data_IF_526963883860
#
_entry.id   IF_526963883860
#
_cell.length_a   1.000
_cell.length_b   1.000
_cell.length_c   1.000
_cell.angle_alpha   90.00
_cell.angle_beta   90.00
_cell.angle_gamma   90.00
#
_symmetry.space_group_name_H-M   'P 1'
#
loop_
_entity.id
_entity.type
_entity.pdbx_description
1 polymer ?
#
# COMPACT_ATOMS: atom_id res chain seq x y z
N UNK A 1 10.00 20.00 14.98
CA UNK A 1 8.70 19.56 14.85
C UNK A 1 9.64 17.81 14.43
N UNK A 2 8.72 16.83 14.99
CA UNK A 2 9.51 15.66 14.81
C UNK A 2 9.92 14.97 13.55
N UNK A 3 10.72 14.81 12.94
CA UNK A 3 10.77 13.87 12.11
C UNK A 3 10.77 12.41 12.69
N UNK A 4 9.45 12.14 12.46
CA UNK A 4 8.60 10.40 12.63
C UNK A 4 9.59 10.05 11.88
N UNK A 5 10.00 9.03 12.35
CA UNK A 5 11.79 7.50 12.28
C UNK A 5 10.95 6.76 10.75
N UNK A 6 10.16 7.39 10.15
CA UNK A 6 9.36 6.42 8.86
C UNK A 6 10.63 5.48 7.98
N UNK A 7 11.46 6.59 7.72
CA UNK A 7 12.42 6.49 7.09
C UNK A 7 13.29 4.92 7.00
N UNK A 8 13.10 4.23 7.92
CA UNK A 8 14.23 2.80 8.14
C UNK A 8 13.01 1.74 8.84
N UNK A 9 11.33 1.62 8.60
CA UNK A 9 10.41 1.17 8.59
C UNK A 9 10.02 0.98 7.41
N UNK A 10 9.70 2.09 6.48
CA UNK A 10 8.79 1.96 5.55
C UNK A 10 9.75 2.23 4.65
N UNK A 11 11.13 1.84 4.71
CA UNK A 11 12.29 1.79 3.48
C UNK A 11 12.38 0.89 2.57
N UNK A 12 11.68 -0.51 3.15
CA UNK A 12 11.74 -1.73 2.22
C UNK A 12 10.39 -1.40 1.44
N UNK A 13 8.88 -1.20 2.33
CA UNK A 13 8.02 -0.55 1.53
C UNK A 13 7.84 0.79 0.49
N UNK A 14 8.90 1.77 0.81
CA UNK A 14 8.98 2.82 -0.09
C UNK A 14 9.49 2.45 -1.32
N UNK A 15 10.65 1.28 -1.24
CA UNK A 15 11.41 0.64 -2.45
C UNK A 15 10.63 -0.46 -3.52
N UNK A 16 9.40 -0.49 -2.92
CA UNK A 16 8.33 -1.57 -2.95
C UNK A 16 7.62 -0.85 -4.14
N UNK A 17 7.32 0.39 -3.21
CA UNK A 17 6.29 1.27 -3.62
C UNK A 17 6.76 2.32 -5.04
N UNK A 18 8.10 2.18 -5.22
CA UNK A 18 8.85 3.20 -6.30
C UNK A 18 8.68 3.01 -7.43
N UNK A 19 8.04 3.23 -8.43
CA UNK A 19 7.92 4.02 -9.32
C UNK A 19 6.47 3.14 -10.05
N UNK A 20 5.99 2.73 -8.89
CA UNK A 20 4.08 1.98 -8.84
C UNK A 20 3.63 3.46 -9.90
N UNK A 21 4.08 5.01 -9.95
CA UNK A 21 3.68 5.60 -10.83
C UNK A 21 4.26 5.74 -11.31
N UNK A 22 3.54 6.74 -12.94
CA UNK A 22 4.51 7.04 -13.37
C UNK A 22 4.84 8.87 -13.63
N UNK A 23 5.45 9.48 -14.57
CA UNK A 23 5.70 10.55 -13.93
C UNK A 23 4.65 11.67 -14.12
N UNK A 24 3.75 11.29 -15.30
CA UNK A 24 2.16 11.52 -15.07
C UNK A 24 1.34 11.17 -14.20
N UNK A 25 1.74 10.37 -13.46
CA UNK A 25 0.65 9.95 -11.96
C UNK A 25 -0.12 9.11 -12.69
N UNK A 26 0.03 8.15 -13.52
CA UNK A 26 -0.49 7.17 -13.84
C UNK A 26 -0.03 5.22 -13.31
N UNK A 27 -0.98 4.47 -12.76
CA UNK A 27 -0.32 3.21 -12.36
C UNK A 27 0.65 2.59 -13.29
N UNK A 28 1.99 2.74 -13.11
CA UNK A 28 2.56 2.02 -13.84
C UNK A 28 2.73 0.18 -13.94
N UNK A 29 1.54 -0.42 -14.95
CA UNK A 29 1.03 -1.87 -14.67
C UNK A 29 2.21 -2.70 -15.22
N UNK A 30 3.28 -1.83 -16.02
CA UNK A 30 4.54 -2.64 -16.85
C UNK A 30 5.77 -3.16 -15.44
N UNK A 31 5.24 -2.52 -14.41
CA UNK A 31 6.67 -2.40 -13.64
C UNK A 31 5.94 -3.01 -12.14
N UNK A 32 4.93 -2.91 -11.80
CA UNK A 32 4.61 -3.46 -10.64
C UNK A 32 2.98 -3.99 -11.04
N UNK A 33 2.67 -4.96 -10.68
CA UNK A 33 1.51 -5.55 -11.05
C UNK A 33 0.42 -5.08 -9.73
N UNK A 34 -1.08 -4.60 -10.12
CA UNK A 34 -1.81 -4.17 -9.27
C UNK A 34 -2.06 -3.87 -8.00
N UNK A 35 -2.22 -6.09 -8.03
CA UNK A 35 -2.60 -6.20 -6.67
C UNK A 35 -1.51 -6.54 -5.83
N UNK A 36 -0.23 -6.65 -6.14
CA UNK A 36 0.78 -6.37 -5.24
C UNK A 36 1.13 -4.72 -4.36
N UNK A 37 0.56 -4.54 -5.42
CA UNK A 37 0.66 -2.85 -4.84
C UNK A 37 -0.22 -2.37 -4.25
N UNK A 38 -1.49 -3.18 -4.43
CA UNK A 38 -2.45 -3.05 -3.34
C UNK A 38 -2.77 -3.56 -1.77
N UNK A 39 -1.72 -4.64 -1.85
CA UNK A 39 -1.27 -5.63 -0.62
C UNK A 39 -0.78 -5.15 0.24
N UNK A 40 1.04 -4.67 -0.91
CA UNK A 40 1.70 -3.73 -0.02
C UNK A 40 1.44 -2.15 0.73
N UNK A 41 0.35 -1.42 0.02
CA UNK A 41 -0.49 -0.39 0.96
C UNK A 41 -1.66 -1.13 1.82
N UNK A 42 -1.90 -2.26 2.10
CA UNK A 42 -2.85 -3.22 3.24
C UNK A 42 -1.41 -2.93 4.29
N UNK A 43 -0.54 -3.68 3.66
CA UNK A 43 0.41 -3.73 5.01
C UNK A 43 0.86 -2.33 5.80
N UNK A 44 1.02 -1.24 5.06
CA UNK A 44 1.86 0.00 5.01
C UNK A 44 0.62 0.59 6.33
N UNK A 45 -1.37 0.57 6.01
CA UNK A 45 -2.12 0.99 6.89
C UNK A 45 -1.99 0.00 7.64
N UNK A 46 -1.66 -1.25 7.78
CA UNK A 46 -1.62 -2.05 9.04
C UNK A 46 -0.69 -2.22 9.88
N UNK A 47 0.51 -1.28 9.50
CA UNK A 47 1.68 -1.47 10.72
C UNK A 47 1.62 0.00 11.11
N UNK A 48 0.81 1.00 10.24
CA UNK A 48 0.38 2.45 10.62
C UNK A 48 -0.45 2.21 12.06
N UNK A 49 -1.45 1.67 11.51
CA UNK A 49 -2.81 1.65 12.91
C UNK A 49 -1.82 0.55 13.90
N UNK A 50 -1.19 -0.14 13.54
CA UNK A 50 -0.58 -0.86 14.70
C UNK A 50 0.30 -0.30 15.77
N UNK A 51 0.80 1.00 15.55
CA UNK A 51 1.81 1.98 15.99
C UNK A 51 0.52 3.05 16.65
N UNK A 52 -0.18 3.49 15.89
CA UNK A 52 -1.53 4.90 16.35
C UNK A 52 -2.27 4.08 16.95
N UNK A 53 -2.11 2.80 17.03
CA UNK A 53 -3.68 2.56 17.80
C UNK A 53 -3.63 1.26 18.35
N UNK A 54 -2.54 0.26 18.44
CA UNK A 54 -2.03 -0.63 18.86
C UNK A 54 -3.07 -1.58 18.18
N UNK A 55 -3.69 -1.24 17.12
CA UNK A 55 -4.62 -2.39 16.43
C UNK A 55 -3.79 -3.16 14.82
N UNK A 56 -3.41 -3.93 14.72
CA UNK A 56 -2.86 -4.28 13.52
C UNK A 56 -3.94 -4.83 12.37
N UNK A 57 -5.21 -5.43 13.18
CA UNK A 57 -6.42 -5.36 12.09
C UNK A 57 -7.03 -4.60 11.49
N UNK A 58 -7.15 -3.44 12.03
CA UNK A 58 -7.84 -2.17 11.56
C UNK A 58 -7.56 -2.17 9.86
N UNK A 59 -7.25 -3.13 8.91
CA UNK A 59 -6.47 -2.73 7.40
C UNK A 59 -6.55 -3.61 6.69
N UNK A 60 -7.16 -4.69 7.73
CA UNK A 60 -7.33 -6.20 7.27
C UNK A 60 -8.08 -6.21 6.40
N UNK A 61 -8.17 -7.16 5.15
CA UNK A 61 -8.69 -6.92 3.92
C UNK A 61 -9.17 -5.17 3.11
N UNK A 62 -7.96 -4.89 3.18
CA UNK A 62 -8.08 -3.57 2.10
C UNK A 62 -7.93 -3.88 0.77
N UNK A 63 -6.74 -4.62 0.82
CA UNK A 63 -6.80 -5.22 -0.22
C UNK A 63 -8.28 -5.91 -1.39
N UNK A 64 -8.34 -7.08 -0.64
CA UNK A 64 -9.79 -7.63 -0.87
C UNK A 64 -11.00 -6.40 -1.08
N UNK A 65 -11.03 -5.83 -0.45
CA UNK A 65 -11.94 -4.12 -0.69
C UNK A 65 -11.79 -3.40 -1.99
N UNK A 66 -10.76 -3.30 -2.12
CA UNK A 66 -10.37 -2.18 -3.22
C UNK A 66 -10.05 -3.56 -4.47
N UNK A 67 -9.60 -4.24 -4.49
CA UNK A 67 -9.57 -5.32 -5.74
C UNK A 67 -11.26 -5.76 -6.11
N UNK A 68 -12.14 -6.00 -5.32
CA UNK A 68 -13.50 -6.27 -5.35
C UNK A 68 -14.30 -5.18 -5.98
N UNK A 69 -13.41 -3.65 -6.14
CA UNK A 69 -14.20 -2.64 -6.61
C UNK A 69 -13.47 -1.72 -8.23
N UNK A 70 -11.97 -2.46 -7.73
CA UNK A 70 -11.57 -1.10 -9.20
C UNK A 70 -11.02 -2.86 -9.97
N UNK A 71 -10.99 -4.37 -9.71
CA UNK A 71 -10.45 -4.85 -10.41
C UNK A 71 -11.73 -5.27 -11.31
N UNK A 72 -13.04 -4.94 -11.23
CA UNK A 72 -13.92 -5.63 -12.47
C UNK A 72 -14.24 -6.84 -11.92
N UNK A 73 -15.97 -6.96 -11.37
CA UNK A 73 -16.57 -8.44 -11.40
C UNK A 73 -16.50 -8.58 -13.26
N UNK A 74 -15.58 -9.88 -12.87
CA UNK A 74 -15.55 -10.51 -14.22
C UNK A 74 -16.03 -11.03 -15.11
N UNK A 75 -16.69 -10.09 -16.35
CA UNK A 75 -17.26 -10.45 -17.35
C UNK A 75 -17.07 -10.53 -18.45
#
# INVERSE_FOLDING_TARGET
>A
MGRLGWGGHFGGLAAQLDGAFGTDGVFAHDRLRFVDFVDDVEELLEEVARRERGDEEAADGFEEYVLRHYAGDGG
#
